data_IF_057367982616
#
_entry.id   IF_057367982616
#
_cell.length_a   1.000
_cell.length_b   1.000
_cell.length_c   1.000
_cell.angle_alpha   90.00
_cell.angle_beta   90.00
_cell.angle_gamma   90.00
#
_symmetry.space_group_name_H-M   'P 1'
#
loop_
_entity.id
_entity.type
_entity.pdbx_description
1 polymer ?
#
# COMPACT_ATOMS: atom_id res chain seq x y z
N UNK A 1 29.12 -10.97 -28.93
CA UNK A 1 29.22 -10.69 -27.52
C UNK A 1 28.03 -9.69 -27.92
N UNK A 2 26.84 -10.05 -27.19
CA UNK A 2 25.57 -9.68 -27.38
C UNK A 2 25.38 -8.49 -26.61
N UNK A 3 25.06 -7.40 -27.15
CA UNK A 3 24.87 -5.94 -26.55
C UNK A 3 23.41 -5.51 -27.12
N UNK A 4 22.63 -5.77 -25.61
CA UNK A 4 21.15 -4.90 -25.08
C UNK A 4 21.24 -3.62 -25.16
N UNK A 5 20.96 -3.36 -26.62
CA UNK A 5 20.58 -1.76 -26.76
C UNK A 5 18.88 -1.86 -26.45
N UNK A 6 19.08 -1.13 -24.81
CA UNK A 6 17.45 -0.77 -24.97
C UNK A 6 16.92 0.78 -25.68
N UNK A 7 15.83 0.19 -26.92
CA UNK A 7 15.28 1.28 -27.75
C UNK A 7 14.42 1.82 -26.84
N UNK A 8 14.67 2.79 -26.21
CA UNK A 8 13.47 3.56 -26.09
C UNK A 8 12.79 4.37 -26.91
N UNK A 9 11.63 3.34 -27.09
CA UNK A 9 10.62 4.54 -28.08
C UNK A 9 10.02 5.19 -27.29
N UNK A 10 10.44 6.48 -27.77
CA UNK A 10 9.60 7.88 -27.29
C UNK A 10 7.90 7.09 -27.06
N UNK A 11 7.60 7.52 -26.08
CA UNK A 11 5.69 7.40 -25.44
C UNK A 11 5.60 8.45 -26.46
N UNK A 12 3.84 8.05 -27.09
CA UNK A 12 3.51 8.83 -27.98
C UNK A 12 2.85 9.86 -26.98
N UNK A 13 3.44 11.31 -27.76
CA UNK A 13 3.55 12.66 -26.91
C UNK A 13 1.53 13.22 -27.39
N UNK A 14 0.76 12.82 -26.15
CA UNK A 14 -0.86 12.62 -26.07
C UNK A 14 -1.05 14.37 -26.16
N UNK A 15 -1.53 14.72 -27.12
CA UNK A 15 -2.27 15.47 -27.45
C UNK A 15 -3.78 15.36 -26.91
N UNK A 16 -3.59 16.62 -25.30
CA UNK A 16 -4.97 17.45 -25.18
C UNK A 16 -4.69 18.44 -24.29
N UNK A 17 -4.38 19.12 -24.80
CA UNK A 17 -4.09 20.81 -23.85
C UNK A 17 -5.52 20.88 -23.31
N UNK A 18 -6.16 20.33 -23.12
CA UNK A 18 -7.48 21.19 -22.90
C UNK A 18 -8.56 19.42 -21.76
N UNK A 19 -7.85 18.82 -21.36
CA UNK A 19 -8.62 18.23 -20.24
C UNK A 19 -8.47 19.07 -18.75
N UNK A 20 -9.69 19.85 -18.81
CA UNK A 20 -9.86 20.67 -17.51
C UNK A 20 -9.29 19.98 -16.18
N UNK A 21 -8.54 20.17 -15.58
CA UNK A 21 -7.53 19.49 -14.39
C UNK A 21 -8.69 19.85 -13.71
N UNK A 22 -10.12 19.16 -13.46
CA UNK A 22 -11.36 19.21 -12.28
C UNK A 22 -10.62 19.51 -10.98
N UNK A 23 -10.55 21.17 -10.99
CA UNK A 23 -10.17 21.53 -9.73
C UNK A 23 -10.86 20.44 -8.27
N UNK A 24 -9.98 19.96 -7.92
CA UNK A 24 -10.10 19.29 -6.22
C UNK A 24 -10.85 20.60 -5.62
N UNK A 25 -12.01 20.61 -4.87
CA UNK A 25 -11.89 21.67 -4.32
C UNK A 25 -11.55 21.41 -3.14
N UNK A 26 -10.83 22.61 -2.08
CA UNK A 26 -9.89 22.94 -1.26
C UNK A 26 -10.84 22.11 0.17
N UNK A 27 -11.36 21.44 -0.28
CA UNK A 27 -12.02 20.76 1.17
C UNK A 27 -12.19 19.36 0.81
N UNK A 28 -11.08 18.75 0.68
CA UNK A 28 -10.65 16.86 0.45
C UNK A 28 -11.09 16.94 2.20
N UNK A 29 -13.16 16.30 2.05
CA UNK A 29 -13.43 15.74 3.10
C UNK A 29 -12.55 14.78 3.53
N UNK A 30 -12.19 14.71 4.70
CA UNK A 30 -11.58 13.41 5.31
C UNK A 30 -12.45 12.16 5.09
N UNK A 31 -12.21 11.38 4.39
CA UNK A 31 -12.07 9.90 4.22
C UNK A 31 -12.21 9.34 5.19
N UNK A 32 -13.24 8.27 5.49
CA UNK A 32 -12.90 7.37 6.34
C UNK A 32 -13.38 5.64 5.59
N UNK A 33 -11.76 5.59 5.98
CA UNK A 33 -11.50 3.70 5.06
C UNK A 33 -11.77 2.67 6.18
N UNK A 34 -12.31 1.93 5.51
CA UNK A 34 -12.60 0.33 6.70
C UNK A 34 -11.64 -0.36 6.12
N UNK A 35 -10.83 -0.43 7.14
CA UNK A 35 -9.36 -1.77 6.73
C UNK A 35 -9.19 -3.05 7.53
N UNK A 36 -8.63 -3.93 7.47
CA UNK A 36 -8.26 -5.39 8.20
C UNK A 36 -7.77 -4.92 9.79
N UNK A 37 -7.39 -3.33 9.90
CA UNK A 37 -6.60 -3.33 11.22
C UNK A 37 -7.45 -2.19 11.90
N UNK A 38 -8.78 -1.63 11.28
CA UNK A 38 -9.99 -1.16 11.60
C UNK A 38 -10.04 0.23 10.84
N UNK A 39 -10.52 1.28 11.24
CA UNK A 39 -10.85 2.23 10.58
C UNK A 39 -9.91 3.21 10.94
N UNK A 40 -9.49 4.08 9.34
CA UNK A 40 -8.83 5.00 9.18
C UNK A 40 -9.08 5.48 8.71
N UNK A 41 -8.78 6.95 9.13
CA UNK A 41 -9.38 8.46 8.71
C UNK A 41 -8.28 9.25 7.68
N UNK A 42 -8.70 9.45 6.61
CA UNK A 42 -7.31 10.10 5.83
C UNK A 42 -7.78 11.28 4.95
N UNK A 43 -7.06 12.62 5.24
CA UNK A 43 -7.21 13.70 4.91
C UNK A 43 -6.14 13.93 4.01
N UNK A 44 -6.60 14.70 2.79
CA UNK A 44 -5.37 15.26 2.16
C UNK A 44 -4.93 17.04 2.47
N UNK A 45 -3.63 16.60 2.46
CA UNK A 45 -3.03 18.03 2.87
C UNK A 45 -1.95 18.59 1.63
N UNK A 46 -2.36 19.83 0.77
CA UNK A 46 -1.75 20.03 -0.30
C UNK A 46 -0.59 20.82 -0.32
N UNK A 47 0.15 20.98 1.23
CA UNK A 47 1.12 21.89 1.43
C UNK A 47 1.76 20.36 1.81
N UNK A 48 1.17 19.16 2.10
CA UNK A 48 2.61 18.13 2.20
C UNK A 48 2.71 17.31 1.75
N UNK A 49 3.85 16.42 1.59
CA UNK A 49 4.58 15.84 0.60
C UNK A 49 3.86 14.80 1.06
N UNK A 50 2.71 14.18 -0.53
CA UNK A 50 2.74 12.44 -0.67
C UNK A 50 3.66 11.27 0.50
N UNK A 51 2.98 10.70 1.37
CA UNK A 51 3.91 9.66 1.31
C UNK A 51 3.34 8.20 0.36
N UNK A 52 4.30 7.42 0.18
CA UNK A 52 4.18 6.15 -0.75
C UNK A 52 3.48 5.02 0.03
N UNK A 53 3.26 5.31 1.69
CA UNK A 53 2.40 4.61 2.41
C UNK A 53 1.22 4.73 2.55
N UNK A 54 0.88 6.03 2.45
CA UNK A 54 -0.74 7.12 2.61
C UNK A 54 -1.44 6.99 1.52
N UNK A 55 -1.11 6.02 0.32
CA UNK A 55 -2.03 5.20 -0.68
C UNK A 55 -2.30 4.15 -0.37
N UNK A 56 -1.81 2.88 0.77
CA UNK A 56 -1.48 2.22 1.00
C UNK A 56 -3.05 1.48 1.98
N UNK A 57 -3.53 2.45 2.39
CA UNK A 57 -5.00 2.47 3.55
C UNK A 57 -6.11 2.08 2.63
N UNK A 58 -5.89 2.15 1.01
CA UNK A 58 -7.01 2.39 0.07
C UNK A 58 -7.00 0.98 -0.15
N UNK A 59 -5.60 0.53 -0.14
CA UNK A 59 -5.25 -1.02 -0.64
C UNK A 59 -6.02 -1.75 0.08
N UNK A 60 -5.66 -1.50 1.47
CA UNK A 60 -6.15 -2.51 2.89
C UNK A 60 -7.62 -2.71 2.81
N UNK A 61 -8.27 -1.23 2.09
CA UNK A 61 -9.91 -1.24 2.32
C UNK A 61 -10.27 -2.32 1.17
N UNK A 62 -9.38 -2.25 -0.02
CA UNK A 62 -9.62 -3.01 -1.21
C UNK A 62 -9.57 -4.66 -0.38
N UNK A 63 -8.44 -5.11 0.06
CA UNK A 63 -8.11 -6.42 0.80
C UNK A 63 -9.45 -7.01 1.84
N UNK A 64 -9.58 -5.73 2.40
CA UNK A 64 -10.93 -6.50 3.86
C UNK A 64 -12.14 -6.66 2.69
N UNK A 65 -13.15 -5.73 1.63
CA UNK A 65 -14.26 -5.56 0.80
C UNK A 65 -13.76 -6.60 -0.14
N UNK A 66 -12.51 -7.12 -0.08
CA UNK A 66 -12.43 -8.12 -1.53
C UNK A 66 -12.26 -9.53 -0.63
N UNK A 67 -11.84 -9.90 0.95
CA UNK A 67 -11.90 -10.72 1.08
C UNK A 67 -10.99 -11.90 1.15
N UNK A 68 -9.76 -11.33 0.15
CA UNK A 68 -8.47 -11.62 -0.37
C UNK A 68 -7.62 -11.98 0.58
N UNK A 69 -7.32 -11.23 1.90
CA UNK A 69 -6.47 -11.43 2.88
C UNK A 69 -6.66 -12.36 3.76
N UNK A 70 -8.34 -12.73 4.01
CA UNK A 70 -8.73 -13.64 4.65
C UNK A 70 -8.65 -14.90 4.27
N UNK A 71 -9.25 -15.04 3.43
CA UNK A 71 -8.66 -16.43 2.25
C UNK A 71 -7.02 -17.18 2.07
N UNK A 72 -6.30 -15.83 2.20
CA UNK A 72 -4.53 -16.25 2.27
C UNK A 72 -4.59 -16.63 3.14
N UNK A 73 -5.00 -15.73 4.31
CA UNK A 73 -4.64 -16.67 6.01
C UNK A 73 -5.19 -17.57 6.30
N UNK A 74 -6.25 -18.11 5.43
CA UNK A 74 -7.09 -19.77 5.99
C UNK A 74 -6.31 -20.41 5.08
N UNK A 75 -6.09 -20.51 3.99
CA UNK A 75 -5.00 -21.35 2.90
C UNK A 75 -4.24 -21.77 3.05
N UNK A 76 -3.36 -20.37 4.42
CA UNK A 76 -1.89 -20.36 4.22
C UNK A 76 -1.49 -21.65 5.42
N UNK A 77 -0.59 -22.68 5.13
CA UNK A 77 0.07 -23.99 5.49
C UNK A 77 0.42 -23.69 7.06
N UNK A 78 0.90 -22.43 7.10
CA UNK A 78 2.01 -21.99 8.57
C UNK A 78 0.80 -22.82 10.12
N UNK A 79 1.52 -23.75 10.77
CA UNK A 79 1.04 -24.46 11.65
C UNK A 79 1.72 -23.49 13.15
N UNK A 80 1.68 -22.93 13.54
CA UNK A 80 2.36 -22.62 15.12
C UNK A 80 1.56 -23.62 16.43
N UNK A 81 2.59 -23.95 17.19
CA UNK A 81 2.63 -25.08 17.73
C UNK A 81 2.60 -24.43 19.38
N UNK A 82 3.34 -23.11 19.43
CA UNK A 82 3.75 -22.63 20.60
C UNK A 82 3.30 -21.88 21.23
N UNK A 83 2.24 -21.87 22.03
CA UNK A 83 1.70 -20.85 23.10
C UNK A 83 1.61 -19.30 22.79
N UNK A 84 3.72 -18.92 22.85
CA UNK A 84 4.07 -17.58 22.51
C UNK A 84 3.85 -17.31 21.12
N UNK A 85 3.62 -17.68 20.35
CA UNK A 85 3.24 -18.02 19.15
C UNK A 85 2.50 -16.68 18.16
N UNK A 86 3.00 -15.81 17.22
CA UNK A 86 2.01 -14.73 16.92
C UNK A 86 1.15 -15.38 16.32
N UNK A 87 -0.25 -14.63 15.87
CA UNK A 87 -1.19 -14.86 15.25
C UNK A 87 -0.88 -15.38 14.04
N UNK A 88 -1.35 -15.93 12.96
CA UNK A 88 -1.26 -16.04 11.18
C UNK A 88 -1.17 -15.02 10.64
N UNK A 89 -2.58 -14.13 10.94
CA UNK A 89 -2.60 -12.62 10.28
C UNK A 89 -1.92 -12.13 10.33
N UNK A 90 -1.33 -11.94 11.87
CA UNK A 90 -0.51 -10.42 11.93
C UNK A 90 1.44 -10.83 11.27
N UNK A 91 1.38 -12.08 11.26
CA UNK A 91 2.64 -12.29 10.61
C UNK A 91 2.74 -12.03 8.68
N UNK A 92 1.49 -12.56 8.15
CA UNK A 92 1.24 -11.90 6.83
C UNK A 92 0.91 -10.74 6.36
N UNK A 93 0.36 -9.92 7.89
CA UNK A 93 0.05 -8.94 7.13
C UNK A 93 0.94 -7.91 7.37
N UNK A 94 2.28 -8.25 8.31
CA UNK A 94 3.34 -7.55 8.29
C UNK A 94 4.14 -7.82 7.15
N UNK A 95 3.90 -8.96 6.53
CA UNK A 95 4.59 -9.41 5.45
C UNK A 95 4.36 -8.65 4.14
N UNK A 96 3.38 -8.66 3.94
CA UNK A 96 2.41 -8.28 2.87
C UNK A 96 2.70 -6.42 2.74
N UNK A 97 2.45 -6.13 3.91
CA UNK A 97 2.88 -4.68 3.85
C UNK A 97 4.22 -4.32 3.85
N UNK A 98 5.10 -5.32 4.41
CA UNK A 98 7.31 -4.94 4.15
C UNK A 98 7.01 -5.22 2.07
N UNK A 99 6.04 -5.99 1.82
CA UNK A 99 6.39 -6.35 0.36
C UNK A 99 6.10 -5.06 -0.73
N UNK A 100 4.65 -4.50 0.12
CA UNK A 100 3.87 -3.34 -0.27
C UNK A 100 5.06 -1.78 -0.13
N UNK A 101 5.79 -2.00 0.75
CA UNK A 101 6.72 -0.54 1.19
C UNK A 101 7.68 -1.01 0.37
N UNK A 102 7.71 -2.20 -0.65
CA UNK A 102 9.26 -1.96 -1.66
C UNK A 102 10.50 -3.14 -1.13
N UNK A 103 10.10 -3.15 0.23
CA UNK A 103 11.14 -4.21 1.26
C UNK A 103 11.80 -5.88 0.41
N UNK A 104 13.30 -6.16 0.30
CA UNK A 104 13.18 -7.48 0.02
C UNK A 104 13.76 -8.25 1.07
N UNK A 105 13.77 -7.84 1.78
CA UNK A 105 14.64 -8.53 2.98
C UNK A 105 13.77 -8.62 4.40
N UNK A 106 13.39 -9.55 5.62
CA UNK A 106 13.05 -9.03 6.10
C UNK A 106 13.50 -8.57 7.36
N UNK A 107 14.99 -8.03 7.38
CA UNK A 107 16.16 -6.94 8.05
C UNK A 107 15.14 -5.53 7.94
N UNK A 108 14.46 -5.31 6.97
CA UNK A 108 14.08 -3.87 6.45
C UNK A 108 12.85 -4.04 7.05
N UNK A 109 12.12 -4.76 7.51
CA UNK A 109 10.43 -4.86 8.13
C UNK A 109 10.13 -3.29 9.07
N UNK A 110 11.34 -3.59 10.09
CA UNK A 110 11.36 -2.51 11.26
C UNK A 110 11.39 -0.91 10.46
N UNK A 111 12.03 -0.38 8.98
CA UNK A 111 11.66 0.76 8.31
C UNK A 111 10.09 1.48 7.96
N UNK A 112 9.59 -0.03 8.33
CA UNK A 112 8.05 0.44 8.72
C UNK A 112 7.21 1.41 9.48
N UNK A 113 8.14 1.21 10.77
CA UNK A 113 8.15 1.85 11.69
C UNK A 113 8.37 3.46 11.79
N UNK A 114 9.35 3.92 10.56
CA UNK A 114 9.47 5.28 10.70
C UNK A 114 9.11 6.21 9.22
N UNK A 115 7.47 5.62 8.95
CA UNK A 115 6.21 6.28 8.44
C UNK A 115 6.11 7.75 9.27
N UNK A 116 6.06 8.82 8.97
CA UNK A 116 5.97 9.99 9.90
C UNK A 116 4.32 10.15 9.84
N UNK A 117 3.60 9.34 8.88
CA UNK A 117 2.06 9.86 8.14
C UNK A 117 1.49 9.15 8.88
N UNK A 118 1.65 7.70 8.88
CA UNK A 118 1.24 6.73 9.77
C UNK A 118 1.81 6.32 10.77
N UNK A 119 1.00 6.74 12.15
CA UNK A 119 1.01 5.90 13.68
C UNK A 119 1.56 4.78 13.85
#
# INVERSE_FOLDING_TARGET
MIGFSIVMEAHPVGDDENRSQKAIPAAVKAMVVDTLGGRVQVSWDPESAATPFGQLVFFAEFLEVSGLFDAWVEECPLIYNSPNAPKKRDVLGTWNLSILAGHRRYAHVTALRSDGVSP
#
